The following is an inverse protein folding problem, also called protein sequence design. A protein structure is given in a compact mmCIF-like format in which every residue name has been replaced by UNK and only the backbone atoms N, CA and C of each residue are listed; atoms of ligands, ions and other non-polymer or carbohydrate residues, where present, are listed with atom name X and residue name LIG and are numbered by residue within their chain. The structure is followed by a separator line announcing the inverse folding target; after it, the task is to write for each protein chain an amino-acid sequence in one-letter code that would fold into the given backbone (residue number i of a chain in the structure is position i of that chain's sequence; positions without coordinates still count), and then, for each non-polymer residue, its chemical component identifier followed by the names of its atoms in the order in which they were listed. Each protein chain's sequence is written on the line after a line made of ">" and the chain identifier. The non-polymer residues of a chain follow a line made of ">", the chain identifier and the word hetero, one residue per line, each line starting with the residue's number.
data_IF_699299529903
#
_entry.id   IF_699299529903
#
_cell.length_a   1.000
_cell.length_b   1.000
_cell.length_c   1.000
_cell.angle_alpha   90.00
_cell.angle_beta   90.00
_cell.angle_gamma   90.00
#
_symmetry.space_group_name_H-M   'P 1'
#
loop_
_entity.id
_entity.type
_entity.pdbx_description
1 polymer ?
#
# COMPACT_ATOMS: atom_id res chain seq x y z
N UNK A 1 -8.33 -19.50 -2.50
CA UNK A 1 -9.75 -19.80 -2.23
C UNK A 1 -10.27 -21.23 -1.85
N UNK A 2 -9.62 -22.19 -2.88
CA UNK A 2 -9.86 -23.49 -2.42
C UNK A 2 -9.63 -24.06 -1.33
N UNK A 3 -8.66 -23.88 -0.97
CA UNK A 3 -8.76 -24.28 0.59
C UNK A 3 -9.45 -23.25 1.84
N UNK A 4 -9.54 -22.27 1.24
CA UNK A 4 -10.29 -21.25 2.43
C UNK A 4 -11.63 -21.83 2.62
N UNK A 5 -12.43 -22.63 1.00
CA UNK A 5 -13.49 -23.57 1.14
C UNK A 5 -13.62 -24.62 1.78
N UNK A 6 -12.42 -25.58 1.47
CA UNK A 6 -12.38 -26.94 2.11
C UNK A 6 -11.97 -26.78 3.75
N UNK A 7 -11.51 -25.80 4.22
CA UNK A 7 -11.03 -25.27 5.55
C UNK A 7 -12.16 -24.70 6.51
N UNK A 8 -13.41 -24.23 5.11
CA UNK A 8 -14.12 -23.19 6.37
C UNK A 8 -13.55 -22.09 6.61
N UNK A 9 -12.52 -21.52 6.42
CA UNK A 9 -12.09 -20.47 6.20
C UNK A 9 -12.39 -18.96 5.77
N UNK A 10 -11.98 -18.13 6.26
CA UNK A 10 -11.38 -16.73 5.31
C UNK A 10 -10.34 -16.11 4.79
N UNK A 11 -9.68 -16.29 3.69
CA UNK A 11 -8.54 -15.74 3.12
C UNK A 11 -8.61 -14.41 3.37
N UNK A 12 -7.45 -13.46 4.22
CA UNK A 12 -6.85 -12.92 4.22
C UNK A 12 -5.88 -12.07 3.21
N UNK A 13 -6.32 -10.80 2.77
CA UNK A 13 -4.79 -10.31 2.21
C UNK A 13 -4.20 -9.60 2.72
N UNK A 14 -2.87 -9.83 2.05
CA UNK A 14 -1.67 -9.05 2.67
C UNK A 14 -0.94 -7.91 2.38
N UNK A 15 -1.80 -7.19 1.31
CA UNK A 15 -1.38 -5.67 0.64
C UNK A 15 -1.65 -4.88 1.87
N UNK A 16 -1.10 -3.70 1.68
CA UNK A 16 -0.85 -2.82 3.05
C UNK A 16 -1.28 -1.54 1.97
N UNK A 17 -1.38 -0.56 2.67
CA UNK A 17 -1.96 0.91 2.49
C UNK A 17 -0.84 1.56 1.06
N UNK A 18 0.05 1.75 1.80
CA UNK A 18 1.20 2.13 0.80
C UNK A 18 1.22 1.59 -0.65
N UNK A 19 0.99 0.19 -1.04
CA UNK A 19 0.98 -1.13 -1.79
C UNK A 19 -0.49 -0.43 -2.61
N UNK A 20 -1.45 -0.83 -2.24
CA UNK A 20 -3.08 -0.01 -2.40
C UNK A 20 -2.71 0.81 -3.01
N UNK A 21 -1.85 2.12 -2.21
CA UNK A 21 -2.43 3.26 -2.81
C UNK A 21 -1.64 3.46 -4.58
N UNK A 22 -0.55 3.21 -4.40
CA UNK A 22 0.09 2.93 -5.59
C UNK A 22 -0.05 2.13 -7.03
N UNK A 23 -0.90 0.79 -5.98
CA UNK A 23 -1.37 -0.45 -7.01
C UNK A 23 0.08 -1.46 -7.18
N UNK A 24 0.43 -1.40 -6.17
CA UNK A 24 1.69 -2.53 -6.64
C UNK A 24 1.12 -3.44 -6.01
N UNK A 25 0.19 -4.09 -6.09
CA UNK A 25 -0.38 -5.55 -5.87
C UNK A 25 -1.11 -5.99 -7.19
N UNK A 26 -1.00 -7.39 -6.87
CA UNK A 26 -2.01 -8.08 -7.82
C UNK A 26 -3.70 -8.82 -7.25
N UNK A 27 -4.56 -7.98 -8.33
CA UNK A 27 -5.73 -7.96 -7.46
C UNK A 27 -6.25 -9.37 -7.69
N UNK A 28 -6.26 -10.42 -7.82
CA UNK A 28 -6.63 -11.72 -7.88
C UNK A 28 -5.78 -12.82 -7.38
N UNK A 29 -4.40 -12.05 -6.96
CA UNK A 29 -3.46 -12.86 -6.24
C UNK A 29 -3.48 -12.11 -4.82
N UNK A 30 -1.95 -11.39 -4.36
CA UNK A 30 -2.03 -10.90 -2.96
C UNK A 30 -3.33 -10.05 -2.47
N UNK A 31 -3.77 -9.09 -3.41
CA UNK A 31 -4.91 -8.41 -3.01
C UNK A 31 -6.39 -9.26 -2.92
N UNK A 32 -5.88 -10.49 -3.24
CA UNK A 32 -7.36 -11.26 -2.86
C UNK A 32 -7.75 -11.91 -2.18
N UNK A 33 -8.71 -11.81 -1.49
CA UNK A 33 -9.11 -12.20 -0.15
C UNK A 33 -10.59 -11.63 0.31
N UNK A 34 -10.85 -11.94 1.82
CA UNK A 34 -12.35 -10.85 1.95
C UNK A 34 -12.16 -10.35 3.05
N UNK A 35 -10.93 -9.72 3.54
CA UNK A 35 -10.35 -9.01 4.30
C UNK A 35 -8.59 -8.84 4.65
N UNK A 36 -8.29 -7.82 4.65
CA UNK A 36 -7.38 -7.07 4.45
C UNK A 36 -6.46 -6.39 5.88
N UNK A 37 -5.90 -6.75 6.75
CA UNK A 37 -6.14 -6.51 8.16
C UNK A 37 -5.06 -5.70 8.67
N UNK A 38 -3.97 -5.46 7.32
CA UNK A 38 -3.52 -4.45 7.39
C UNK A 38 -3.08 -3.64 6.29
N UNK A 39 -4.61 -3.34 5.32
CA UNK A 39 -4.77 -2.79 4.36
C UNK A 39 -4.95 -1.08 5.00
N UNK A 40 -5.10 0.11 5.92
CA UNK A 40 -4.96 0.67 6.32
C UNK A 40 -3.57 1.30 7.27
N UNK A 41 -2.89 0.45 7.03
CA UNK A 41 -1.45 0.73 7.67
C UNK A 41 -0.47 0.95 6.47
N UNK A 42 0.35 2.46 6.32
CA UNK A 42 1.43 2.22 5.28
C UNK A 42 2.55 1.30 5.94
N UNK A 43 3.60 0.82 4.72
CA UNK A 43 4.87 -0.17 5.31
C UNK A 43 5.63 0.57 6.32
N UNK A 44 5.28 1.81 6.17
CA UNK A 44 6.84 2.27 7.66
C UNK A 44 5.93 2.13 8.64
N UNK A 45 4.42 2.17 9.06
CA UNK A 45 3.58 1.65 10.25
C UNK A 45 3.90 0.68 10.79
N UNK A 46 3.73 -0.83 9.52
CA UNK A 46 4.10 -2.14 9.94
C UNK A 46 5.55 -2.56 10.44
N UNK A 47 6.47 -1.92 9.79
CA UNK A 47 7.80 -1.87 10.42
C UNK A 47 7.63 -1.61 11.84
N UNK A 48 7.33 -0.46 12.15
CA UNK A 48 6.81 0.00 13.54
C UNK A 48 6.08 -1.58 14.53
N UNK A 49 5.01 -1.44 13.85
CA UNK A 49 4.21 -2.61 14.95
C UNK A 49 4.53 -4.02 15.46
N UNK A 50 5.76 -3.92 13.56
CA UNK A 50 6.34 -5.47 13.88
C UNK A 50 7.33 -5.30 15.06
N UNK A 51 8.14 -4.11 15.50
CA UNK A 51 8.78 -3.72 16.01
C UNK A 51 8.55 -3.81 17.35
N UNK A 52 7.68 -2.88 17.82
CA UNK A 52 6.81 -3.34 18.93
C UNK A 52 6.10 -4.77 19.19
N UNK A 53 5.69 -5.48 18.58
CA UNK A 53 5.54 -6.90 19.07
C UNK A 53 6.33 -7.84 19.07
N UNK A 54 7.59 -7.36 18.55
CA UNK A 54 8.98 -8.25 19.25
C UNK A 54 9.38 -7.86 20.72
N UNK A 55 8.95 -6.38 21.14
CA UNK A 55 9.71 -5.92 21.96
C UNK A 55 9.73 -6.99 23.55
N UNK A 56 8.87 -7.45 23.85
CA UNK A 56 9.12 -9.29 25.21
C UNK A 56 9.41 -10.16 24.06
N UNK A 57 9.64 -10.57 23.21
CA UNK A 57 9.33 -11.68 22.91
C UNK A 57 9.43 -11.59 20.77
N UNK A 58 10.66 -12.34 20.64
CA UNK A 58 10.55 -12.21 18.71
C UNK A 58 8.95 -13.26 18.06
N UNK A 59 8.11 -12.44 18.18
CA UNK A 59 7.01 -12.85 17.25
C UNK A 59 6.59 -12.90 16.28
N UNK A 60 7.21 -12.33 15.43
CA UNK A 60 7.78 -11.57 14.01
C UNK A 60 9.71 -12.12 13.68
N UNK A 61 9.93 -12.89 12.80
CA UNK A 61 11.20 -13.18 12.73
C UNK A 61 12.11 -12.43 11.67
N UNK A 62 13.02 -12.23 12.62
CA UNK A 62 13.63 -10.77 12.24
C UNK A 62 14.32 -11.09 10.96
N UNK A 63 14.52 -12.16 10.02
CA UNK A 63 14.71 -12.38 8.33
C UNK A 63 13.25 -11.70 7.74
N UNK A 64 12.21 -11.59 8.42
CA UNK A 64 10.82 -11.14 7.31
C UNK A 64 11.03 -9.80 7.55
N UNK A 65 11.50 -9.19 9.04
CA UNK A 65 11.33 -7.66 8.67
C UNK A 65 12.80 -6.83 7.92
N UNK A 66 13.32 -7.49 8.09
CA UNK A 66 14.95 -7.54 7.09
C UNK A 66 14.88 -7.40 5.27
N UNK A 67 13.64 -8.45 5.00
CA UNK A 67 13.71 -9.03 3.89
C UNK A 67 12.96 -7.83 3.00
N UNK A 68 13.85 -7.35 2.09
CA UNK A 68 13.15 -6.47 1.04
C UNK A 68 12.19 -6.45 0.44
N UNK A 69 11.36 -5.37 0.51
CA UNK A 69 9.80 -5.85 -0.19
C UNK A 69 9.81 -6.11 -2.05
N UNK A 70 8.86 -6.83 -1.83
CA UNK A 70 9.24 -7.65 -3.36
C UNK A 70 7.75 -7.88 -3.54
N UNK A 71 7.46 -8.14 -4.83
CA UNK A 71 5.96 -8.70 -5.57
C UNK A 71 5.78 -9.86 -6.32
N UNK A 72 7.80 -10.19 -5.97
CA UNK A 72 8.09 -11.66 -6.71
C UNK A 72 7.42 -12.19 -7.83
N UNK A 73 7.07 -11.14 -8.72
CA UNK A 73 7.31 -11.65 -10.14
C UNK A 73 8.05 -11.86 -10.94
N UNK A 74 8.92 -11.26 -10.64
CA UNK A 74 10.34 -11.84 -11.25
C UNK A 74 11.67 -12.19 -10.82
N UNK A 75 12.12 -12.93 -11.16
CA UNK A 75 13.80 -13.45 -9.77
C UNK A 75 14.28 -12.01 -9.75
N UNK A 76 15.02 -11.82 -8.32
CA UNK A 76 15.61 -10.87 -7.72
C UNK A 76 14.61 -9.10 -8.03
N UNK A 77 13.75 -9.53 -8.14
CA UNK A 77 12.89 -8.06 -8.06
C UNK A 77 12.64 -7.24 -6.63
N UNK A 78 12.84 -6.17 -6.80
CA UNK A 78 12.69 -5.40 -5.83
C UNK A 78 11.47 -4.11 -5.84
N UNK A 79 10.54 -3.65 -4.83
CA UNK A 79 9.64 -2.67 -5.49
C UNK A 79 10.45 -1.35 -5.44
N UNK A 80 11.60 -1.22 -4.99
CA UNK A 80 12.50 0.09 -4.71
C UNK A 80 12.90 0.28 -6.37
N UNK A 81 12.52 -0.97 -7.51
CA UNK A 81 13.23 -0.75 -8.67
C UNK A 81 12.20 0.27 -9.76
N UNK A 82 11.08 0.41 -8.84
CA UNK A 82 9.81 1.11 -9.83
C UNK A 82 9.19 1.92 -8.23
N UNK A 83 9.55 2.12 -7.81
CA UNK A 83 9.19 3.11 -6.47
C UNK A 83 10.02 3.33 -5.47
N UNK A 84 9.84 4.97 -5.09
CA UNK A 84 10.79 5.30 -4.19
C UNK A 84 10.84 4.45 -3.18
N UNK A 85 11.95 4.35 -2.04
CA UNK A 85 12.05 3.79 -1.03
C UNK A 85 10.57 4.06 0.09
N UNK A 86 10.16 3.19 0.89
CA UNK A 86 9.04 3.17 1.48
C UNK A 86 8.97 4.47 2.17
N UNK A 87 9.71 4.62 2.68
CA UNK A 87 9.83 5.68 3.81
C UNK A 87 9.55 7.03 3.17
N UNK A 88 9.78 7.04 2.13
CA UNK A 88 9.61 8.56 1.16
C UNK A 88 8.20 8.80 0.33
N UNK A 89 7.82 7.15 0.03
CA UNK A 89 7.03 6.78 -0.66
C UNK A 89 5.31 6.87 0.38
N UNK A 90 5.49 6.74 1.73
CA UNK A 90 4.96 7.15 2.62
C UNK A 90 4.14 8.18 2.81
N UNK A 91 5.58 8.95 3.02
CA UNK A 91 5.51 10.62 3.52
C UNK A 91 4.67 11.26 2.17
N UNK A 92 4.91 10.85 0.95
CA UNK A 92 4.07 11.71 -0.26
C UNK A 92 3.13 11.18 -0.15
N UNK A 93 2.85 10.27 0.30
CA UNK A 93 1.28 9.42 0.10
C UNK A 93 0.87 9.95 1.65
N UNK A 94 0.58 10.52 2.58
CA UNK A 94 0.09 11.24 3.50
C UNK A 94 0.19 12.74 2.98
N UNK A 95 1.21 13.57 2.75
CA UNK A 95 0.74 14.53 2.36
C UNK A 95 0.11 14.79 1.18
N UNK A 96 -0.39 13.65 0.44
CA UNK A 96 -1.43 13.53 -0.68
C UNK A 96 -2.67 13.47 -0.23
N UNK A 97 -2.77 12.22 0.61
CA UNK A 97 -3.82 11.63 0.97
C UNK A 97 -4.48 12.88 2.15
N UNK A 98 -3.68 12.92 3.41
CA UNK A 98 -4.14 13.72 4.55
C UNK A 98 -4.53 15.32 4.79
N UNK A 99 -3.53 15.07 4.08
CA UNK A 99 -2.93 17.04 3.71
C UNK A 99 -3.73 17.98 2.20
N UNK A 100 -4.07 16.58 1.46
CA UNK A 100 -4.20 17.06 0.34
C UNK A 100 -3.53 18.37 -0.61
N UNK A 101 -2.24 18.10 -0.83
CA UNK A 101 -1.11 18.86 -1.60
C UNK A 101 -1.11 18.32 -2.74
N UNK A 102 -0.99 19.42 -3.44
CA UNK A 102 -0.03 19.31 -4.96
C UNK A 102 1.05 18.73 -5.19
N UNK A 103 1.33 18.28 -6.45
CA UNK A 103 3.05 17.50 -6.64
C UNK A 103 3.67 18.66 -6.43
N UNK A 104 3.81 19.72 -6.61
CA UNK A 104 4.53 20.48 -6.62
C UNK A 104 5.29 21.12 -5.24
N UNK A 105 3.84 20.67 -4.30
CA UNK A 105 3.84 21.38 -2.93
C UNK A 105 4.37 20.25 -2.02
N UNK A 106 4.46 19.21 -2.16
CA UNK A 106 5.07 17.54 -2.15
C UNK A 106 6.18 17.91 -2.31
N UNK A 107 6.69 17.87 -3.34
CA UNK A 107 8.27 17.90 -4.20
C UNK A 107 8.99 18.93 -3.23
N UNK A 108 8.43 19.97 -2.78
CA UNK A 108 9.09 21.18 -2.48
C UNK A 108 9.24 20.73 -1.02
N UNK A 109 8.43 19.80 -0.35
CA UNK A 109 7.96 19.67 0.99
C UNK A 109 8.95 18.29 1.53
N UNK A 110 9.01 17.43 0.58
CA UNK A 110 9.85 16.20 0.61
C UNK A 110 11.26 16.31 0.09
N UNK A 111 11.68 17.47 -0.74
CA UNK A 111 12.50 17.86 -1.24
C UNK A 111 13.27 16.84 -2.50
N UNK A 112 12.22 16.88 -3.20
CA UNK A 112 12.54 15.59 -3.98
C UNK A 112 12.06 16.19 -5.40
N UNK A 113 12.53 15.84 -6.28
CA UNK A 113 12.11 16.48 -8.14
C UNK A 113 10.32 16.40 -8.10
N UNK A 114 10.48 17.18 -8.88
CA UNK A 114 8.59 17.31 -9.10
C UNK A 114 8.19 16.03 -9.78
N UNK A 115 9.05 15.69 -11.10
CA UNK A 115 8.93 14.60 -11.66
C UNK A 115 8.45 13.75 -10.81
N UNK A 116 8.75 12.77 -9.61
CA UNK A 116 9.04 11.72 -8.81
C UNK A 116 7.81 11.93 -8.09
N UNK A 117 7.31 13.23 -7.55
CA UNK A 117 5.89 13.52 -7.52
C UNK A 117 5.00 13.21 -8.13
N UNK A 118 4.90 13.75 -9.25
CA UNK A 118 4.26 13.42 -10.24
C UNK A 118 3.67 12.46 -10.58
N UNK A 119 5.03 11.06 -10.76
CA UNK A 119 5.09 9.75 -10.85
C UNK A 119 4.37 8.84 -10.28
N UNK A 120 4.39 9.11 -8.70
CA UNK A 120 3.78 8.24 -7.71
C UNK A 120 2.10 9.29 -7.87
N UNK A 121 1.68 10.66 -7.85
CA UNK A 121 0.30 10.46 -8.02
C UNK A 121 0.15 10.51 -9.16
N UNK A 122 0.45 9.91 -10.63
CA UNK A 122 -0.21 9.24 -11.28
C UNK A 122 -0.63 7.81 -11.26
N UNK A 123 0.55 7.02 -10.36
CA UNK A 123 -0.21 5.67 -9.91
C UNK A 123 -1.17 5.74 -9.20
N UNK A 124 -1.07 6.73 -8.22
CA UNK A 124 -2.24 6.34 -6.89
C UNK A 124 -3.44 6.73 -8.24
N UNK A 125 -3.67 7.76 -9.01
CA UNK A 125 -4.78 7.68 -9.84
C UNK A 125 -5.16 6.60 -10.84
N UNK A 126 -3.89 5.73 -11.21
CA UNK A 126 -4.25 4.73 -11.90
C UNK A 126 -4.37 3.85 -11.37
N UNK A 127 -4.39 3.43 -10.15
CA UNK A 127 -4.62 2.31 -8.97
C UNK A 127 -5.72 2.52 -8.32
N UNK A 128 -6.85 3.54 -9.09
CA UNK A 128 -8.07 3.65 -8.42
C UNK A 128 -9.05 2.96 -8.54
N UNK A 129 -8.96 1.90 -9.79
CA UNK A 129 -10.64 1.38 -10.09
C UNK A 129 -9.66 -0.21 -9.71
N UNK A 130 -8.36 0.06 -9.50
CA UNK A 130 -8.10 -1.66 -9.00
C UNK A 130 -7.77 -1.57 -7.36
N UNK A 131 -7.97 -0.78 -6.70
CA UNK A 131 -8.01 -0.33 -5.54
C UNK A 131 -9.60 -0.54 -5.01
N UNK A 132 -10.76 -0.28 -5.81
CA UNK A 132 -12.32 -0.01 -5.86
C UNK A 132 -12.63 -1.82 -5.99
N UNK A 133 -12.04 -2.65 -6.09
CA UNK A 133 -12.11 -3.99 -6.23
C UNK A 133 -11.73 -4.67 -5.20
N UNK A 134 -10.92 -4.24 -4.56
CA UNK A 134 -9.93 -5.09 -3.04
C UNK A 134 -10.90 -5.29 -2.43
N UNK A 135 -10.77 -6.30 -1.19
CA UNK A 135 -11.33 -6.97 -0.19
C UNK A 135 -11.27 -5.49 1.05
N UNK A 136 -12.08 -5.53 2.01
CA UNK A 136 -12.42 -4.24 2.72
C UNK A 136 -11.30 -4.17 3.65
N UNK A 137 -10.65 -3.06 4.07
CA UNK A 137 -9.76 -3.16 4.98
C UNK A 137 -10.25 -2.87 6.38
N UNK A 138 -9.31 -3.22 7.61
CA UNK A 138 -9.66 -2.68 8.78
C UNK A 138 -9.01 -1.19 9.02
N UNK A 139 -10.10 -0.33 8.86
CA UNK A 139 -9.47 0.86 8.78
C UNK A 139 -9.53 1.73 10.29
N UNK A 140 -8.10 1.67 10.52
CA UNK A 140 -7.60 2.14 11.95
C UNK A 140 -7.26 3.29 11.86
N UNK A 141 -6.36 4.39 10.82
CA UNK A 141 -6.00 5.48 10.42
C UNK A 141 -7.44 6.27 10.49
N UNK A 142 -7.33 7.71 10.32
CA UNK A 142 -8.38 8.96 10.35
C UNK A 142 -8.51 9.15 9.15
N UNK A 143 -7.49 8.48 8.11
CA UNK A 143 -7.45 8.80 6.57
C UNK A 143 -7.22 6.90 6.51
N UNK A 144 -8.52 6.63 6.23
CA UNK A 144 -8.08 5.81 4.95
C UNK A 144 -8.42 6.02 3.93
N UNK A 145 -7.94 4.69 3.12
CA UNK A 145 -8.08 4.71 1.42
C UNK A 145 -8.77 4.06 0.87
N UNK A 146 -9.43 3.03 1.40
CA UNK A 146 -10.22 1.60 1.38
C UNK A 146 -11.32 2.49 1.26
N UNK A 147 -12.16 1.83 0.68
CA UNK A 147 -13.37 2.30 0.63
C UNK A 147 -14.25 2.63 -1.18
N UNK A 148 -15.26 1.96 -1.54
CA UNK A 148 -15.91 2.24 -2.77
C UNK A 148 -16.64 3.69 -2.55
N UNK A 149 -15.71 4.88 -3.23
CA UNK A 149 -16.28 6.41 -3.37
C UNK A 149 -16.52 6.21 -4.65
N UNK A 150 -18.29 6.13 -4.98
CA UNK A 150 -18.58 6.55 -5.98
C UNK A 150 -18.95 7.90 -6.35
N UNK A 151 -18.66 8.58 -7.69
CA UNK A 151 -18.03 7.67 -8.78
C UNK A 151 -16.90 8.03 -8.76
N UNK A 152 -16.02 6.94 -8.90
CA UNK A 152 -14.97 6.64 -9.44
C UNK A 152 -14.61 7.18 -10.96
N UNK A 153 -14.95 8.67 -10.98
CA UNK A 153 -14.91 9.44 -12.18
C UNK A 153 -13.92 10.33 -11.75
N UNK A 154 -12.85 10.23 -12.44
CA UNK A 154 -11.46 11.25 -12.84
C UNK A 154 -11.48 11.74 -14.05
N UNK A 155 -11.46 12.79 -14.52
CA UNK A 155 -11.09 12.94 -16.02
C UNK A 155 -9.79 12.64 -15.96
N UNK A 156 -9.46 11.65 -17.10
CA UNK A 156 -8.24 11.75 -17.39
C UNK A 156 -8.18 12.62 -18.40
N UNK A 157 -7.48 13.61 -18.21
CA UNK A 157 -7.10 14.94 -18.93
C UNK A 157 -6.12 14.09 -20.10
N UNK A 158 -6.12 13.38 -21.24
CA UNK A 158 -5.24 13.04 -22.24
C UNK A 158 -4.57 13.77 -22.98
#
# INVERSE_FOLDING_TARGET
>A
CALATEYNAMLLSTDDKSESAVGSFVLYGDAGGALRPIGDLYKSEIYELAAYLNQTQEVIPQGIIERAPTSELRPNQKDEDQLPPYAALDKILRLYFEDQLTAAEIAKKCHIKLETAEDVLTRINAADLKRSQTAPALEVSAHPISGVRWPVIKKINL
#
